data_IF_285696947116
#
_entry.id   IF_285696947116
#
_cell.length_a   1.000
_cell.length_b   1.000
_cell.length_c   1.000
_cell.angle_alpha   90.00
_cell.angle_beta   90.00
_cell.angle_gamma   90.00
#
_symmetry.space_group_name_H-M   'P 1'
#
loop_
_entity.id
_entity.type
_entity.pdbx_description
1 polymer ?
#
# COMPACT_ATOMS: atom_id res chain seq x y z
N UNK A 1 -5.73 -16.14 -4.25
CA UNK A 1 -6.25 -15.41 -2.65
C UNK A 1 -6.01 -13.96 -3.72
N UNK A 2 -7.48 -13.45 -3.66
CA UNK A 2 -7.65 -12.10 -4.01
C UNK A 2 -7.38 -11.30 -2.81
N UNK A 3 -6.76 -9.97 -3.36
CA UNK A 3 -6.58 -9.05 -2.23
C UNK A 3 -7.95 -8.56 -1.28
N UNK A 4 -8.79 -8.54 -2.21
CA UNK A 4 -10.34 -8.17 -1.63
C UNK A 4 -10.82 -9.02 -0.64
N UNK A 5 -10.41 -10.37 -0.24
CA UNK A 5 -10.42 -11.49 0.49
C UNK A 5 -9.70 -11.13 1.75
N UNK A 6 -8.55 -10.52 1.84
CA UNK A 6 -7.65 -9.84 2.98
C UNK A 6 -8.42 -8.88 4.40
N UNK A 7 -8.49 -9.53 5.08
CA UNK A 7 -8.77 -8.14 6.14
C UNK A 7 -7.57 -6.70 5.99
N UNK A 8 -8.26 -5.66 5.35
CA UNK A 8 -7.81 -4.49 5.40
C UNK A 8 -7.11 -3.62 6.38
N UNK A 9 -5.89 -3.50 6.31
CA UNK A 9 -5.60 -2.78 8.11
C UNK A 9 -5.09 -1.63 7.35
N UNK A 10 -5.21 -0.47 7.23
CA UNK A 10 -4.77 0.91 7.44
C UNK A 10 -3.95 1.35 8.44
N UNK A 11 -2.64 1.76 8.02
CA UNK A 11 -2.02 2.01 9.77
C UNK A 11 -2.12 3.43 9.41
N UNK A 12 -1.74 3.98 10.86
CA UNK A 12 -2.15 5.72 11.39
C UNK A 12 -1.55 6.49 10.32
N UNK A 13 -0.27 5.71 10.13
CA UNK A 13 1.00 6.76 9.47
C UNK A 13 0.27 6.67 7.77
N UNK A 14 -0.06 5.50 7.33
CA UNK A 14 -0.65 5.57 6.14
C UNK A 14 -1.79 6.16 5.88
N UNK A 15 -2.74 6.52 6.57
CA UNK A 15 -3.92 7.11 6.59
C UNK A 15 -3.77 8.85 6.93
N UNK A 16 -2.78 8.83 7.97
CA UNK A 16 -2.32 10.38 7.67
C UNK A 16 -1.57 11.30 6.47
N UNK A 17 -0.76 10.19 5.96
CA UNK A 17 -0.27 10.53 4.36
C UNK A 17 -1.04 10.68 3.47
N UNK A 18 -2.30 10.03 3.56
CA UNK A 18 -3.26 10.06 2.48
C UNK A 18 -4.48 11.47 2.45
N UNK A 19 -4.16 11.70 4.31
CA UNK A 19 -5.33 12.91 4.36
C UNK A 19 -4.56 14.34 4.07
N UNK A 20 -2.82 13.90 4.38
CA UNK A 20 -2.11 15.17 4.15
C UNK A 20 -2.15 15.68 2.27
N UNK A 21 -1.85 14.39 1.61
CA UNK A 21 -1.62 13.99 0.46
C UNK A 21 -2.46 13.91 -0.94
N UNK A 22 -3.30 13.64 -0.37
CA UNK A 22 -4.61 13.27 -1.37
C UNK A 22 -5.60 13.71 -1.31
N UNK A 23 -6.58 13.44 -0.22
CA UNK A 23 -7.74 14.11 -0.15
C UNK A 23 -8.22 13.79 1.64
N UNK A 24 -8.95 14.85 2.52
CA UNK A 24 -9.36 14.77 3.47
C UNK A 24 -10.52 14.38 4.31
N UNK A 25 -10.38 12.76 4.15
CA UNK A 25 -11.36 11.69 4.38
C UNK A 25 -11.57 11.17 5.52
N UNK A 26 -12.58 10.33 6.10
CA UNK A 26 -12.39 10.03 7.57
C UNK A 26 -11.99 8.39 7.18
N UNK A 27 -11.83 8.00 8.44
CA UNK A 27 -10.76 6.60 8.38
C UNK A 27 -11.77 5.13 7.36
N UNK A 28 -13.13 5.37 8.30
CA UNK A 28 -14.05 4.56 7.33
C UNK A 28 -14.39 4.11 6.01
N UNK A 29 -14.73 5.90 5.83
CA UNK A 29 -14.63 6.05 4.31
C UNK A 29 -13.31 5.72 3.40
N UNK A 30 -12.53 5.51 4.11
CA UNK A 30 -10.98 5.35 3.44
C UNK A 30 -11.21 4.10 3.17
N UNK A 31 -11.07 2.95 4.23
CA UNK A 31 -11.32 1.98 4.37
C UNK A 31 -12.16 0.92 3.46
N UNK A 32 -13.81 1.48 3.08
CA UNK A 32 -14.58 1.42 2.12
C UNK A 32 -14.03 1.53 0.56
N UNK A 33 -13.49 3.17 0.40
CA UNK A 33 -12.91 2.93 -0.78
C UNK A 33 -11.62 2.18 -1.15
N UNK A 34 -11.12 2.18 -0.72
CA UNK A 34 -9.74 1.00 -0.31
C UNK A 34 -10.58 -0.69 -0.92
N UNK A 35 -11.17 -0.64 0.04
CA UNK A 35 -12.01 -2.15 -0.06
C UNK A 35 -12.35 -2.22 -1.47
N UNK A 36 -13.11 -1.51 -1.82
CA UNK A 36 -13.83 -1.24 -3.61
C UNK A 36 -12.70 -1.45 -4.28
N UNK A 37 -11.90 -0.57 -4.10
CA UNK A 37 -11.12 -0.70 -5.29
C UNK A 37 -9.77 -1.85 -5.23
N UNK A 38 -9.75 -2.77 -4.10
CA UNK A 38 -8.98 -3.83 -4.24
C UNK A 38 -10.17 -5.39 -4.90
N UNK A 39 -11.43 -5.05 -5.34
CA UNK A 39 -12.29 -5.75 -5.73
C UNK A 39 -11.64 -6.15 -7.09
N UNK A 40 -11.51 -4.90 -7.80
CA UNK A 40 -11.06 -5.32 -9.45
C UNK A 40 -9.44 -5.37 -9.03
N UNK A 41 -8.39 -5.45 -8.18
CA UNK A 41 -7.09 -5.67 -8.48
C UNK A 41 -7.01 -6.96 -8.34
N UNK A 42 -6.72 -7.31 -9.62
CA UNK A 42 -6.56 -8.89 -10.05
C UNK A 42 -5.47 -9.60 -9.79
N UNK A 43 -4.07 -9.08 -9.54
CA UNK A 43 -2.65 -9.07 -9.68
C UNK A 43 -1.79 -8.01 -9.52
N UNK A 44 -0.97 -7.95 -8.34
CA UNK A 44 0.25 -6.80 -8.02
C UNK A 44 1.10 -7.62 -7.78
N UNK A 45 2.20 -7.14 -8.31
CA UNK A 45 3.86 -7.58 -8.35
C UNK A 45 4.39 -6.88 -7.25
N UNK A 46 4.88 -7.16 -6.47
CA UNK A 46 5.84 -6.21 -4.91
C UNK A 46 5.08 -5.83 -4.24
N UNK A 47 5.58 -4.95 -3.96
CA UNK A 47 4.86 -3.97 -2.05
C UNK A 47 4.12 -3.23 -2.56
N UNK A 48 4.15 -2.85 -3.74
CA UNK A 48 3.67 -1.35 -4.11
C UNK A 48 2.35 -1.53 -4.87
N UNK A 49 1.38 -1.13 -4.62
CA UNK A 49 -0.55 -0.94 -5.14
C UNK A 49 -0.57 0.37 -5.59
N UNK A 50 -1.28 0.63 -6.59
CA UNK A 50 -1.67 1.91 -7.51
C UNK A 50 -3.50 1.81 -6.75
N UNK A 51 -3.89 2.52 -6.38
CA UNK A 51 -5.59 2.76 -5.91
C UNK A 51 -6.09 4.19 -6.14
N UNK A 52 -6.67 4.32 -7.47
CA UNK A 52 -7.45 5.57 -7.70
C UNK A 52 -6.46 6.44 -7.90
N UNK A 53 -5.03 6.07 -8.53
CA UNK A 53 -3.72 7.33 -9.08
C UNK A 53 -2.95 7.39 -7.90
N UNK A 54 -3.08 6.88 -6.74
CA UNK A 54 -2.63 6.74 -5.17
C UNK A 54 -1.68 5.81 -5.23
N UNK A 55 -0.55 5.68 -5.15
CA UNK A 55 0.80 4.65 -4.66
C UNK A 55 0.76 4.68 -3.11
N UNK A 56 0.86 3.27 -2.86
CA UNK A 56 0.69 3.06 -1.25
C UNK A 56 1.94 1.59 -1.08
N UNK A 57 2.38 1.93 -0.18
CA UNK A 57 2.76 0.63 -0.18
C UNK A 57 2.50 -0.35 0.98
N UNK A 58 2.52 -1.74 0.47
CA UNK A 58 1.16 -2.62 1.34
C UNK A 58 2.58 -4.18 1.77
N UNK A 59 1.62 -4.74 2.78
CA UNK A 59 2.46 -5.70 3.35
C UNK A 59 1.44 -6.95 3.35
N UNK A 60 1.44 -8.20 3.51
CA UNK A 60 0.70 -9.48 3.46
C UNK A 60 0.97 -9.98 4.84
N UNK A 61 0.57 -10.07 5.76
CA UNK A 61 0.64 -10.76 7.30
C UNK A 61 -0.61 -11.77 7.09
N UNK A 62 -0.12 -13.23 6.66
CA UNK A 62 -1.30 -14.31 6.74
C UNK A 62 -2.16 -13.62 6.08
N UNK A 63 -3.94 -13.25 6.82
CA UNK A 63 -4.51 -12.77 5.94
C UNK A 63 -5.16 -11.47 6.01
N UNK A 64 -3.95 -10.68 6.67
CA UNK A 64 -4.34 -9.20 7.04
C UNK A 64 -3.77 -8.41 5.51
N UNK A 65 -3.71 -7.74 4.71
CA UNK A 65 -3.01 -6.62 4.15
C UNK A 65 -3.10 -4.97 4.58
N UNK A 66 -1.95 -5.08 5.21
CA UNK A 66 -1.69 -3.98 5.65
C UNK A 66 -1.36 -2.93 4.63
N UNK A 67 -1.70 -1.41 4.82
CA UNK A 67 -0.85 -0.12 3.95
C UNK A 67 -0.40 0.11 5.33
N UNK A 68 1.22 0.30 4.89
CA UNK A 68 2.07 0.56 5.35
C UNK A 68 2.43 2.37 5.27
N UNK A 69 2.50 2.75 3.93
CA UNK A 69 2.44 4.11 3.74
C UNK A 69 1.45 4.43 2.39
N UNK A 70 1.41 6.23 2.17
CA UNK A 70 0.88 6.63 0.89
C UNK A 70 1.54 7.72 0.56
N UNK A 71 1.78 7.60 -0.68
CA UNK A 71 2.70 8.25 -1.41
C UNK A 71 2.24 9.68 -2.65
N UNK A 72 0.96 9.07 -2.35
CA UNK A 72 0.04 9.90 -3.27
C UNK A 72 -0.47 10.02 -4.57
N UNK A 73 -0.92 11.26 -5.18
CA UNK A 73 -1.14 11.01 -6.82
C UNK A 73 0.27 11.37 -7.66
N UNK A 74 1.00 11.65 -6.89
CA UNK A 74 2.45 12.56 -7.62
C UNK A 74 3.18 11.55 -8.46
N UNK A 75 4.21 11.10 -9.63
CA UNK A 75 4.77 10.87 -9.96
C UNK A 75 5.68 10.18 -8.89
N UNK A 76 5.70 8.62 -8.91
CA UNK A 76 6.31 7.91 -7.93
C UNK A 76 7.82 8.06 -7.97
N UNK A 77 8.64 9.10 -7.02
CA UNK A 77 9.72 8.38 -6.42
C UNK A 77 10.42 7.46 -6.20
N UNK A 78 10.65 6.30 -6.79
CA UNK A 78 10.81 5.24 -6.53
C UNK A 78 11.87 4.82 -5.62
N UNK A 79 12.81 5.57 -5.64
CA UNK A 79 14.08 5.31 -5.10
C UNK A 79 14.04 5.85 -3.59
N UNK A 80 13.10 6.78 -3.00
CA UNK A 80 13.21 7.23 -1.67
C UNK A 80 12.20 5.75 -0.62
N UNK A 81 11.05 5.99 -1.91
CA UNK A 81 10.24 4.53 -1.46
C UNK A 81 10.91 3.23 -0.63
N UNK A 82 11.30 2.73 -1.96
CA UNK A 82 12.14 1.61 -1.56
C UNK A 82 13.14 1.96 -0.31
N UNK A 83 14.23 3.49 0.15
CA UNK A 83 14.73 2.99 0.78
C UNK A 83 13.90 2.98 1.97
N UNK A 84 13.03 3.58 2.53
CA UNK A 84 11.89 3.84 3.33
C UNK A 84 11.32 1.99 3.87
N UNK A 85 10.97 1.16 2.92
CA UNK A 85 10.95 0.09 3.26
C UNK A 85 12.06 -1.03 3.49
N UNK A 86 13.06 -0.33 2.88
CA UNK A 86 14.38 -1.20 3.70
C UNK A 86 14.86 -1.02 4.76
N UNK A 87 14.66 0.15 5.09
CA UNK A 87 14.69 0.94 6.82
C UNK A 87 13.92 0.51 7.74
N UNK A 88 12.59 -0.16 7.21
CA UNK A 88 11.71 -0.66 8.26
C UNK A 88 11.69 -1.91 8.59
N UNK A 89 12.54 -2.08 8.17
CA UNK A 89 12.85 -4.07 8.55
C UNK A 89 11.50 -4.63 8.48
N UNK A 90 11.12 -5.42 7.39
CA UNK A 90 10.29 -5.80 6.97
C UNK A 90 11.11 -6.71 5.52
N UNK A 91 11.27 -8.09 5.90
CA UNK A 91 11.64 -8.87 5.20
C UNK A 91 10.88 -8.70 4.05
N UNK A 92 11.77 -8.00 3.03
CA UNK A 92 12.14 -8.04 1.70
C UNK A 92 12.75 -9.32 1.36
N UNK A 93 12.27 -10.14 1.40
CA UNK A 93 12.60 -11.27 0.26
C UNK A 93 12.59 -10.32 -1.26
N UNK A 94 13.41 -9.21 -0.97
CA UNK A 94 14.14 -9.44 -2.24
C UNK A 94 15.02 -10.82 -3.17
N UNK A 95 13.81 -12.09 -3.32
CA UNK A 95 14.42 -12.91 -3.68
C UNK A 95 15.46 -12.59 -4.78
N UNK A 96 16.59 -12.53 -5.11
CA UNK A 96 17.78 -13.44 -5.73
C UNK A 96 17.13 -12.94 -7.17
N UNK A 97 17.69 -11.69 -7.93
CA UNK A 97 17.98 -11.92 -9.46
C UNK A 97 19.30 -11.57 -9.52
N UNK A 98 20.33 -12.75 -9.16
CA UNK A 98 21.66 -12.38 -9.79
C UNK A 98 21.73 -13.42 -10.99
N UNK A 99 21.43 -13.11 -12.17
CA UNK A 99 21.81 -14.36 -13.17
C UNK A 99 23.80 -14.22 -12.57
#
# INVERSE_FOLDING_TARGET
MALADLTLVITNHAFEQYRERVEKLERNELHAKIKELLIDQRRIKGEFIKLDGVWWVFLIDGEELRLLTCYGRSTFDMPKALEWAKRHGDRIRLGEYNA
#
